data_IF_382199892166
#
_entry.id   IF_382199892166
#
_cell.length_a   1.000
_cell.length_b   1.000
_cell.length_c   1.000
_cell.angle_alpha   90.00
_cell.angle_beta   90.00
_cell.angle_gamma   90.00
#
_symmetry.space_group_name_H-M   'P 1'
#
loop_
_entity.id
_entity.type
_entity.pdbx_description
1 polymer ?
#
# COMPACT_ATOMS: atom_id res chain seq x y z
N UNK A 1 -1.94 8.32 16.71
CA UNK A 1 -1.16 7.24 16.41
C UNK A 1 -0.97 7.33 15.09
N UNK A 2 0.02 6.90 14.32
CA UNK A 2 0.00 6.65 12.65
C UNK A 2 0.99 5.51 13.00
N UNK A 3 0.53 4.77 11.50
CA UNK A 3 1.65 3.55 11.27
C UNK A 3 1.86 3.51 9.77
N UNK A 4 3.09 2.97 9.78
CA UNK A 4 3.74 2.76 8.51
C UNK A 4 4.07 1.26 7.98
N UNK A 5 3.36 0.91 7.25
CA UNK A 5 3.64 -0.82 6.81
C UNK A 5 4.80 -0.36 5.62
N UNK A 6 5.04 -1.00 5.83
CA UNK A 6 6.39 -1.66 4.56
C UNK A 6 6.12 -2.79 3.93
N UNK A 7 5.26 -3.10 2.97
CA UNK A 7 4.55 -3.92 2.22
C UNK A 7 5.63 -4.92 1.01
N UNK A 8 5.52 -6.43 0.95
CA UNK A 8 6.07 -6.89 0.17
C UNK A 8 5.10 -7.39 -1.05
N UNK A 9 4.77 -6.29 -2.53
CA UNK A 9 3.57 -6.77 -3.06
C UNK A 9 3.95 -7.67 -4.52
N UNK A 10 5.36 -7.83 -4.30
CA UNK A 10 6.33 -8.38 -5.56
C UNK A 10 5.88 -10.36 -5.33
N UNK A 11 6.17 -10.90 -4.50
CA UNK A 11 6.30 -12.36 -3.92
C UNK A 11 4.81 -12.76 -3.74
N UNK A 12 4.38 -13.05 -3.85
CA UNK A 12 2.65 -14.02 -4.09
C UNK A 12 2.55 -14.63 -2.54
N UNK A 13 3.56 -15.06 -2.68
CA UNK A 13 3.86 -16.00 -0.87
C UNK A 13 3.65 -14.49 0.21
N UNK A 14 4.19 -13.76 -0.01
CA UNK A 14 4.66 -12.27 0.62
C UNK A 14 3.15 -11.56 0.47
N UNK A 15 2.52 -11.52 -0.55
CA UNK A 15 1.15 -10.63 -0.57
C UNK A 15 0.25 -11.14 0.67
N UNK A 16 -0.10 -12.55 0.84
CA UNK A 16 -1.20 -12.68 1.66
C UNK A 16 -0.44 -12.75 2.93
N UNK A 17 0.76 -12.47 3.43
CA UNK A 17 1.39 -12.25 4.88
C UNK A 17 1.16 -10.29 4.73
N UNK A 18 1.02 -9.66 3.60
CA UNK A 18 0.76 -8.02 3.72
C UNK A 18 -0.89 -7.92 3.71
N UNK A 19 -1.83 -8.68 2.99
CA UNK A 19 -2.82 -8.64 2.93
C UNK A 19 -3.83 -8.81 4.22
N UNK A 20 -2.83 -9.94 5.27
CA UNK A 20 -3.32 -10.23 6.85
C UNK A 20 -3.24 -9.11 7.86
N UNK A 21 -2.04 -7.91 7.41
CA UNK A 21 -1.42 -6.64 8.18
C UNK A 21 -2.63 -5.84 7.54
N UNK A 22 -2.82 -5.90 6.30
CA UNK A 22 -4.27 -4.79 6.44
C UNK A 22 -5.59 -5.47 6.75
N UNK A 23 -5.89 -6.04 6.66
CA UNK A 23 -7.20 -6.48 7.49
C UNK A 23 -7.21 -6.81 8.92
N UNK A 24 -6.21 -6.79 9.79
CA UNK A 24 -5.91 -6.10 11.04
C UNK A 24 -6.07 -4.79 11.31
N UNK A 25 -6.56 -4.02 10.73
CA UNK A 25 -6.14 -2.25 10.66
C UNK A 25 -7.18 -2.21 11.34
N UNK A 26 -8.81 -2.48 10.91
CA UNK A 26 -9.76 -2.12 11.57
C UNK A 26 -9.68 -2.34 13.32
N UNK A 27 -9.17 -3.36 13.63
CA UNK A 27 -9.10 -3.58 15.22
C UNK A 27 -7.86 -2.52 15.81
N UNK A 28 -7.04 -1.98 15.12
CA UNK A 28 -6.52 -0.78 16.14
C UNK A 28 -7.68 0.20 16.45
N UNK A 29 -8.28 0.66 16.69
CA UNK A 29 -9.49 1.46 17.20
C UNK A 29 -8.59 3.07 17.45
N UNK A 30 -7.37 2.97 17.72
CA UNK A 30 -6.84 4.30 18.10
C UNK A 30 -5.91 4.26 17.12
N UNK A 31 -5.74 4.02 15.45
CA UNK A 31 -5.23 4.35 14.51
C UNK A 31 -5.53 5.75 14.22
N UNK A 32 -4.94 6.31 13.76
CA UNK A 32 -5.37 7.86 12.96
C UNK A 32 -5.11 8.15 11.48
N UNK A 33 -4.00 7.44 11.17
CA UNK A 33 -3.79 7.07 10.07
C UNK A 33 -3.01 6.22 9.97
N UNK A 34 -3.03 5.66 8.71
CA UNK A 34 -2.50 4.19 8.11
C UNK A 34 -1.42 4.81 6.58
N UNK A 35 0.15 4.73 6.87
CA UNK A 35 0.94 4.46 5.54
C UNK A 35 0.85 3.25 4.63
N UNK A 36 1.10 3.04 4.08
CA UNK A 36 1.97 1.73 3.00
C UNK A 36 2.99 2.43 1.83
N UNK A 37 3.90 1.78 2.33
CA UNK A 37 5.16 1.59 1.50
C UNK A 37 5.13 0.33 0.76
N UNK A 38 4.85 0.11 -0.39
CA UNK A 38 4.31 -1.42 -1.36
C UNK A 38 5.87 -1.36 -2.26
N UNK A 39 6.46 -2.17 -1.88
CA UNK A 39 7.26 -2.80 -3.41
C UNK A 39 5.86 -3.43 -4.30
N UNK A 40 5.97 -2.88 -5.65
CA UNK A 40 4.77 -3.19 -6.39
C UNK A 40 5.66 -4.10 -6.90
N UNK A 41 4.65 -4.94 -7.72
CA UNK A 41 4.74 -6.53 -8.62
C UNK A 41 5.17 -5.72 -10.25
N UNK A 42 5.64 -5.94 -10.75
CA UNK A 42 6.40 -5.70 -12.72
C UNK A 42 4.93 -6.48 -13.31
N UNK A 43 4.31 -7.41 -12.70
CA UNK A 43 2.99 -8.13 -13.34
C UNK A 43 1.88 -8.22 -13.65
N UNK A 44 1.17 -8.30 -14.56
CA UNK A 44 -0.25 -7.68 -14.69
C UNK A 44 -1.37 -7.60 -14.05
N UNK A 45 -1.02 -7.99 -12.43
CA UNK A 45 -1.48 -7.29 -11.10
C UNK A 45 -1.64 -5.83 -10.76
N UNK A 46 -1.29 -5.55 -11.26
CA UNK A 46 -0.77 -4.05 -10.85
C UNK A 46 -0.75 -3.72 -9.48
N UNK A 47 -0.80 -5.11 -8.46
CA UNK A 47 -0.98 -4.58 -6.97
C UNK A 47 -2.70 -4.08 -6.91
N UNK A 48 -3.37 -4.48 -7.76
CA UNK A 48 -5.15 -4.36 -7.45
C UNK A 48 -6.04 -4.56 -6.10
N UNK A 49 -4.66 -5.71 -5.85
CA UNK A 49 -5.84 -5.99 -4.39
C UNK A 49 -5.47 -5.39 -3.38
N UNK A 50 -4.44 -3.98 -3.33
CA UNK A 50 -4.46 -2.75 -2.53
C UNK A 50 -5.72 -1.85 -2.47
N UNK A 51 -6.75 -1.87 -3.73
CA UNK A 51 -7.60 -0.88 -4.00
C UNK A 51 -8.79 -1.28 -2.55
N UNK A 52 -9.26 -2.24 -2.31
CA UNK A 52 -10.08 -2.13 -1.17
C UNK A 52 -9.50 -1.65 0.33
N UNK A 53 -8.42 -1.57 0.47
CA UNK A 53 -7.75 -0.91 2.01
C UNK A 53 -7.57 0.87 1.72
N UNK A 54 -7.54 1.33 0.48
CA UNK A 54 -7.69 2.73 0.70
C UNK A 54 -8.68 3.36 0.78
N UNK A 55 -8.15 4.57 1.88
CA UNK A 55 -9.70 5.40 2.27
C UNK A 55 -10.45 5.92 1.25
N UNK A 56 -10.37 6.31 0.14
CA UNK A 56 -11.28 6.76 -0.90
C UNK A 56 -11.97 4.90 -1.52
N UNK A 57 -12.27 4.24 -0.37
CA UNK A 57 -12.77 3.10 -1.10
C UNK A 57 -13.24 2.50 0.34
N UNK A 58 -13.60 3.40 1.40
CA UNK A 58 -13.85 2.48 2.93
C UNK A 58 -12.69 1.59 3.30
N UNK A 59 -11.60 1.62 2.85
CA UNK A 59 -10.24 0.98 3.66
C UNK A 59 -9.88 2.25 4.71
N UNK A 60 -8.13 1.70 5.60
CA UNK A 60 -8.13 2.73 6.41
C UNK A 60 -6.47 3.51 6.04
N UNK A 61 -6.20 2.84 4.65
CA UNK A 61 -4.54 3.22 4.23
C UNK A 61 -4.95 4.58 3.44
N UNK A 62 -4.34 5.51 4.10
CA UNK A 62 -4.92 7.00 3.97
C UNK A 62 -3.32 7.76 2.44
N UNK A 63 -2.74 7.11 2.92
CA UNK A 63 -1.37 7.30 1.83
C UNK A 63 -0.73 5.94 1.51
N UNK A 64 -0.58 5.70 -0.18
CA UNK A 64 0.47 4.06 -0.69
C UNK A 64 1.38 4.85 -1.62
N UNK A 65 2.26 4.30 -1.05
CA UNK A 65 3.63 4.90 -2.03
C UNK A 65 4.29 3.71 -2.34
N UNK A 66 3.93 3.70 -3.83
CA UNK A 66 4.49 2.06 -4.79
C UNK A 66 5.79 2.30 -5.29
N UNK A 67 6.58 1.53 -5.08
CA UNK A 67 8.19 1.55 -5.56
C UNK A 67 8.07 0.44 -6.79
N UNK A 68 8.30 0.82 -8.07
CA UNK A 68 7.94 0.21 -9.62
C UNK A 68 6.74 1.09 -9.78
N UNK A 69 6.64 0.71 -10.63
CA UNK A 69 5.44 1.55 -12.21
C UNK A 69 4.09 0.89 -11.83
N UNK A 70 3.19 1.20 -11.44
CA UNK A 70 2.04 1.12 -11.33
C UNK A 70 0.72 1.76 -12.13
N UNK A 71 -0.42 1.61 -12.91
CA UNK A 71 -1.38 2.39 -13.15
C UNK A 71 -2.21 2.68 -12.36
N UNK A 72 -1.43 2.15 -10.96
CA UNK A 72 -2.48 2.80 -9.80
C UNK A 72 -2.32 4.40 -9.25
N UNK A 73 -1.26 4.55 -9.43
CA UNK A 73 -0.64 6.42 -9.20
C UNK A 73 -1.77 7.40 -9.83
N UNK A 74 -2.40 7.85 -8.54
CA UNK A 74 -3.19 8.91 -8.71
C UNK A 74 -3.14 10.29 -7.84
N UNK A 75 -1.73 10.41 -8.05
CA UNK A 75 -1.23 11.62 -6.71
C UNK A 75 -1.93 11.70 -6.06
N UNK A 76 -3.11 11.27 -5.68
CA UNK A 76 -4.11 11.96 -4.41
C UNK A 76 -4.10 11.03 -3.14
N UNK A 77 -3.53 9.79 -3.23
CA UNK A 77 -3.94 8.60 -2.74
C UNK A 77 -2.77 7.88 -2.98
N UNK A 78 -2.26 7.35 -3.76
CA UNK A 78 -1.67 6.26 -4.53
C UNK A 78 -0.21 7.25 -4.98
N UNK A 79 0.86 7.43 -4.17
CA UNK A 79 2.38 8.05 -5.11
C UNK A 79 2.93 7.00 -5.73
N UNK A 80 3.62 7.51 -6.48
CA UNK A 80 4.88 6.94 -7.07
C UNK A 80 5.96 6.78 -6.12
N UNK A 81 6.81 6.13 -5.40
CA UNK A 81 8.13 5.98 -4.01
C UNK A 81 8.85 5.74 -5.38
N UNK A 82 9.94 7.13 -5.36
CA UNK A 82 11.32 6.73 -6.30
C UNK A 82 11.94 6.19 -6.00
N UNK A 83 12.55 5.04 -6.86
CA UNK A 83 13.60 3.83 -6.90
C UNK A 83 15.35 4.41 -5.79
N UNK A 84 15.02 5.66 -5.67
CA UNK A 84 16.59 5.99 -4.93
C UNK A 84 17.28 6.84 -6.21
N UNK A 85 16.95 7.76 -6.27
CA UNK A 85 18.18 8.66 -6.79
C UNK A 85 17.42 10.31 -6.50
N UNK A 86 17.83 10.59 -5.41
CA UNK A 86 18.14 11.88 -5.14
C UNK A 86 19.41 12.78 -6.11
N UNK A 87 18.93 13.07 -7.74
CA UNK A 87 19.85 13.72 -8.15
C UNK A 87 20.01 14.99 -7.95
#
# INVERSE_FOLDING_TARGET
>A
MHLVLVLNGREPTKVAAAQAWLDALPSFHRLKGVAVVLLGDEACSANTWLLPYLKSRGGRVSAAFIIYDTPLVDDVEVFQWPLGVAT
#
